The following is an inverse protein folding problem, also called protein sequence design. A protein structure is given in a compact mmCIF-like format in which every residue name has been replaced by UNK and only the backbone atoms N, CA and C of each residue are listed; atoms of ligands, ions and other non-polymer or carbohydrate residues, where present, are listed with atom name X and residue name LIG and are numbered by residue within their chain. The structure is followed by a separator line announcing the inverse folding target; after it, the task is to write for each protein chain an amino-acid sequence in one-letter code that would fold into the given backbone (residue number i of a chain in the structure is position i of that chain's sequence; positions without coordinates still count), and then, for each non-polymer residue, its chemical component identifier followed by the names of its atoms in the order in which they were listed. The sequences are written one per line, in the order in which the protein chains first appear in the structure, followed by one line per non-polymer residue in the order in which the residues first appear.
data_IF_597921166810
#
_entry.id   IF_597921166810
#
_cell.length_a   1.000
_cell.length_b   1.000
_cell.length_c   1.000
_cell.angle_alpha   90.00
_cell.angle_beta   90.00
_cell.angle_gamma   90.00
#
_symmetry.space_group_name_H-M   'P 1'
#
loop_
_entity.id
_entity.type
_entity.pdbx_description
1 polymer ?
#
# COMPACT_ATOMS: atom_id res chain seq x y z
N UNK A 1 -5.98 2.16 6.48
CA UNK A 1 -4.36 1.99 5.95
C UNK A 1 -4.05 2.27 4.40
N UNK A 2 -4.39 2.43 3.87
CA UNK A 2 -4.40 3.62 2.55
C UNK A 2 -3.76 4.64 2.57
N UNK A 3 -4.54 5.73 3.75
CA UNK A 3 -4.08 6.72 3.88
C UNK A 3 -2.85 6.77 4.51
N UNK A 4 -2.54 5.87 5.47
CA UNK A 4 -1.57 6.03 6.50
C UNK A 4 0.00 5.54 5.54
N UNK A 5 -0.62 4.30 4.34
CA UNK A 5 0.77 4.31 3.32
C UNK A 5 1.17 5.62 2.87
N UNK A 6 -0.29 6.26 1.86
CA UNK A 6 0.38 7.78 1.16
C UNK A 6 0.59 8.20 1.99
N UNK A 7 0.48 8.82 3.15
CA UNK A 7 0.91 10.28 3.96
C UNK A 7 2.56 9.77 4.53
N UNK A 8 2.71 8.60 4.89
CA UNK A 8 4.30 8.09 5.06
C UNK A 8 5.19 8.20 4.22
N UNK A 9 4.00 7.97 2.99
CA UNK A 9 5.48 8.07 1.54
C UNK A 9 5.40 9.25 0.97
N UNK A 10 4.39 10.27 1.55
CA UNK A 10 4.49 11.73 1.01
C UNK A 10 6.07 12.06 2.21
N UNK A 11 5.90 11.57 2.93
CA UNK A 11 6.73 12.43 4.43
C UNK A 11 8.69 12.08 3.72
N UNK A 12 8.20 10.75 3.38
CA UNK A 12 9.83 10.33 2.52
C UNK A 12 10.30 10.92 1.22
N UNK A 13 9.34 11.27 0.40
CA UNK A 13 9.53 12.00 -1.01
C UNK A 13 10.42 13.41 -0.48
N UNK A 14 9.43 13.62 0.62
CA UNK A 14 9.87 15.10 1.25
C UNK A 14 11.41 14.83 1.91
N UNK A 15 11.46 14.31 2.53
CA UNK A 15 13.13 14.08 2.96
C UNK A 15 14.01 14.07 2.17
N UNK A 16 13.47 12.87 0.52
CA UNK A 16 14.39 12.45 -0.11
C UNK A 16 14.71 13.66 -0.98
N UNK A 17 13.80 14.54 -0.97
CA UNK A 17 14.03 15.97 -1.95
C UNK A 17 15.18 16.85 -1.95
N UNK A 18 15.45 17.30 -0.02
CA UNK A 18 16.35 17.78 0.39
C UNK A 18 17.54 17.81 -0.10
N UNK A 19 17.50 16.38 -0.90
CA UNK A 19 19.34 16.24 -0.75
C UNK A 19 19.64 16.66 -2.23
N UNK A 20 20.64 17.44 -2.82
CA UNK A 20 21.40 17.47 -4.09
C UNK A 20 21.94 16.48 -4.98
N UNK A 21 22.65 15.41 -3.65
CA UNK A 21 22.74 14.05 -4.68
C UNK A 21 22.00 13.06 -5.20
N UNK A 22 22.36 12.29 -6.23
CA UNK A 22 21.75 11.30 -7.18
C UNK A 22 21.27 10.00 -5.66
N UNK A 23 20.09 9.46 -6.15
CA UNK A 23 19.73 8.67 -5.00
C UNK A 23 18.56 8.11 -4.84
N UNK A 24 18.48 6.96 -4.78
CA UNK A 24 16.86 5.89 -4.45
C UNK A 24 16.34 5.22 -3.40
N UNK A 25 15.45 5.89 -3.11
CA UNK A 25 14.86 5.45 -1.98
C UNK A 25 13.43 3.99 -2.32
N UNK A 26 13.50 2.83 -1.65
CA UNK A 26 13.26 1.80 -2.35
C UNK A 26 11.98 1.44 -1.17
N UNK A 27 10.81 1.79 -0.98
CA UNK A 27 9.58 1.32 0.07
C UNK A 27 8.71 0.32 -0.12
N UNK A 28 9.02 -0.33 0.94
CA UNK A 28 8.51 -1.76 0.88
C UNK A 28 6.81 -1.72 1.55
N UNK A 29 6.03 -1.56 1.21
CA UNK A 29 4.84 -1.81 1.69
C UNK A 29 3.97 -2.70 1.73
N UNK A 30 3.33 -3.19 3.03
CA UNK A 30 2.05 -4.02 3.44
C UNK A 30 1.36 -4.59 2.52
N UNK A 31 0.69 -5.96 2.19
CA UNK A 31 0.11 -5.67 1.26
C UNK A 31 -0.83 -7.18 1.30
N UNK A 32 0.71 -8.05 1.50
CA UNK A 32 0.82 -9.79 0.96
C UNK A 32 0.65 -9.85 -0.51
N UNK A 33 -0.59 -10.90 -0.92
CA UNK A 33 -0.14 -10.74 -2.39
C UNK A 33 -1.11 -10.23 -3.32
N UNK A 34 -1.62 -8.88 -2.29
CA UNK A 34 -2.62 -8.35 -2.87
C UNK A 34 -2.14 -6.74 -3.16
N UNK A 35 -1.47 -5.62 -4.13
CA UNK A 35 -1.03 -4.89 -4.36
C UNK A 35 -1.81 -3.55 -4.00
N UNK A 36 -2.98 -3.48 -3.16
CA UNK A 36 -4.01 -2.16 -3.22
C UNK A 36 -3.54 -1.26 -2.59
N UNK A 37 -2.56 -1.51 -1.08
CA UNK A 37 -2.26 -0.62 -0.24
C UNK A 37 -0.44 0.23 -1.45
N UNK A 38 0.16 -1.05 -1.69
CA UNK A 38 1.22 -0.59 -2.50
C UNK A 38 0.65 0.69 -3.36
N UNK A 39 -0.71 0.49 -4.21
CA UNK A 39 -0.90 0.85 -5.21
C UNK A 39 -1.55 2.29 -5.12
N UNK A 40 -2.56 2.19 -3.38
CA UNK A 40 -2.76 3.49 -2.78
C UNK A 40 -1.69 4.76 -3.05
N UNK A 41 -0.57 4.29 -2.96
CA UNK A 41 0.45 5.75 -2.80
C UNK A 41 0.62 6.62 -4.13
N UNK A 42 -0.32 6.16 -5.48
CA UNK A 42 -0.53 6.82 -6.69
C UNK A 42 -1.48 7.71 -6.38
N UNK A 43 -2.25 8.00 -5.18
CA UNK A 43 -2.82 9.20 -4.60
C UNK A 43 -2.25 10.61 -4.48
N UNK A 44 -1.33 10.59 -4.29
CA UNK A 44 -0.17 11.58 -4.27
C UNK A 44 0.30 12.35 -5.72
N UNK A 45 -0.22 12.14 -6.49
CA UNK A 45 -0.59 12.65 -8.02
C UNK A 45 -1.43 13.59 -8.33
N UNK A 46 -2.67 13.04 -7.39
CA UNK A 46 -4.24 14.97 -7.32
C UNK A 46 -3.40 15.86 -6.58
N UNK A 47 -2.26 15.61 -5.56
CA UNK A 47 -1.80 16.90 -5.84
C UNK A 47 -0.24 17.82 -6.40
N UNK A 48 0.08 17.37 -7.27
CA UNK A 48 0.87 17.39 -8.35
C UNK A 48 2.46 16.46 -7.58
N UNK A 49 1.99 15.36 -7.16
CA UNK A 49 3.25 14.82 -6.63
C UNK A 49 3.94 13.67 -8.33
N UNK A 50 4.90 14.05 -8.25
CA UNK A 50 5.41 12.99 -9.40
C UNK A 50 5.75 12.03 -9.03
N UNK A 51 6.28 11.69 -7.47
CA UNK A 51 6.51 10.60 -7.15
C UNK A 51 5.38 10.07 -6.01
N UNK A 52 5.16 8.43 -5.73
CA UNK A 52 6.49 7.48 -6.53
C UNK A 52 6.78 7.45 -7.93
N UNK A 53 7.76 7.18 -8.31
CA UNK A 53 7.79 7.20 -9.69
C UNK A 53 7.63 5.88 -10.57
N UNK A 54 7.99 4.92 -9.53
CA UNK A 54 8.00 3.64 -9.70
C UNK A 54 6.87 2.70 -8.84
N UNK A 55 5.95 1.88 -9.64
CA UNK A 55 5.25 1.43 -8.28
C UNK A 55 4.94 -0.40 -8.73
N UNK A 56 5.49 -1.16 -7.94
CA UNK A 56 5.98 -2.36 -8.44
C UNK A 56 4.35 -3.23 -7.82
N UNK A 57 3.65 -4.32 -8.08
CA UNK A 57 2.83 -4.67 -7.76
C UNK A 57 2.95 -6.07 -7.82
N UNK A 58 2.31 -7.09 -6.20
CA UNK A 58 2.18 -8.46 -6.83
C UNK A 58 1.91 -9.70 -7.79
N UNK A 59 0.30 -8.72 -8.34
CA UNK A 59 -0.48 -8.84 -9.58
C UNK A 59 0.50 -9.14 -10.88
N UNK A 60 1.35 -8.77 -10.98
CA UNK A 60 2.22 -8.77 -12.42
C UNK A 60 3.96 -9.61 -11.98
N UNK A 61 3.83 -10.15 -13.00
CA UNK A 61 5.34 -10.98 -12.84
C UNK A 61 6.54 -9.88 -12.52
N UNK A 62 7.16 -10.01 -12.13
CA UNK A 62 8.28 -9.07 -11.36
C UNK A 62 9.55 -9.72 -12.39
N UNK A 63 10.55 -8.36 -13.00
CA UNK A 63 11.72 -9.00 -13.64
C UNK A 63 12.94 -7.98 -13.03
N UNK A 64 13.79 -8.33 -12.76
CA UNK A 64 15.02 -7.87 -12.15
C UNK A 64 15.34 -6.40 -13.37
N UNK A 65 16.15 -7.05 -14.42
CA UNK A 65 16.32 -6.40 -15.46
C UNK A 65 15.58 -5.32 -15.71
N UNK A 66 14.09 -5.80 -16.02
CA UNK A 66 13.27 -4.51 -16.07
C UNK A 66 13.52 -3.34 -15.49
N UNK A 67 13.41 -3.99 -14.18
CA UNK A 67 13.54 -2.79 -12.62
C UNK A 67 14.55 -2.15 -12.75
N UNK A 68 15.59 -2.90 -13.41
CA UNK A 68 17.40 -1.23 -13.22
C UNK A 68 16.85 -0.75 -14.55
N UNK A 69 16.14 -1.30 -15.67
CA UNK A 69 16.41 -0.73 -16.51
C UNK A 69 14.94 0.85 -16.47
N UNK A 70 14.09 0.73 -15.67
CA UNK A 70 13.43 1.36 -15.27
C UNK A 70 13.64 2.54 -14.51
N UNK A 71 15.08 2.25 -13.72
CA UNK A 71 15.70 3.07 -12.47
C UNK A 71 16.13 3.71 -13.34
N UNK A 72 16.92 3.60 -14.26
CA UNK A 72 17.78 3.85 -15.33
C UNK A 72 17.43 5.48 -16.38
N UNK A 73 15.94 4.38 -16.34
CA UNK A 73 15.06 5.76 -17.24
C UNK A 73 14.86 6.69 -16.50
N UNK A 74 14.32 6.41 -15.03
CA UNK A 74 13.75 7.57 -14.20
C UNK A 74 15.28 8.45 -13.54
N UNK A 75 16.09 7.98 -13.35
CA UNK A 75 17.41 9.12 -13.00
C UNK A 75 17.66 9.96 -13.91
N UNK A 76 17.26 9.99 -15.11
CA UNK A 76 17.61 10.81 -16.79
C UNK A 76 16.90 11.67 -15.75
N UNK A 77 16.06 11.60 -15.67
CA UNK A 77 14.69 12.59 -15.57
C UNK A 77 14.66 13.62 -14.08
N UNK A 78 15.13 12.48 -12.81
CA UNK A 78 14.80 12.77 -11.46
C UNK A 78 16.32 12.08 -10.66
N UNK A 79 16.25 13.23 -9.84
CA UNK A 79 17.69 12.99 -9.21
C UNK A 79 17.50 12.05 -7.80
N UNK A 80 16.18 12.35 -7.32
CA UNK A 80 15.46 11.49 -6.12
C UNK A 80 14.94 10.66 -6.91
N UNK A 81 14.94 9.41 -6.82
CA UNK A 81 13.85 8.51 -7.42
C UNK A 81 13.40 7.14 -6.23
N UNK A 82 12.14 7.53 -6.48
CA UNK A 82 11.40 6.81 -5.08
C UNK A 82 10.90 5.70 -5.57
N UNK A 83 10.66 4.74 -4.82
CA UNK A 83 10.03 3.29 -5.60
C UNK A 83 9.18 2.81 -4.67
N UNK A 84 7.97 2.35 -4.60
CA UNK A 84 6.59 1.86 -3.89
C UNK A 84 7.01 0.45 -4.66
N UNK A 85 7.19 -0.90 -3.62
CA UNK A 85 7.16 -2.34 -3.87
C UNK A 85 6.61 -2.88 -2.94
N UNK A 86 5.47 -3.69 -3.32
CA UNK A 86 4.40 -4.36 -2.50
C UNK A 86 5.56 -5.51 -1.78
N UNK A 87 5.24 -5.77 -0.72
CA UNK A 87 6.58 -7.18 -0.21
C UNK A 87 5.86 -8.06 -0.94
N UNK A 88 4.50 -8.54 -1.23
CA UNK A 88 4.50 -9.47 -1.95
C UNK A 88 5.30 -9.75 -3.45
N UNK A 89 5.49 -8.79 -4.04
CA UNK A 89 6.48 -9.04 -5.00
C UNK A 89 7.72 -10.55 -5.07
N UNK A 90 7.48 -11.35 -5.92
CA UNK A 90 8.46 -12.30 -5.75
C UNK A 90 9.55 -12.38 -7.07
N UNK A 91 10.70 -12.12 -6.78
CA UNK A 91 11.89 -12.68 -7.68
C UNK A 91 11.56 -14.14 -8.16
N UNK A 92 12.13 -14.10 -9.57
CA UNK A 92 12.32 -15.45 -9.74
C UNK A 92 13.80 -16.03 -9.46
N UNK A 93 13.43 -17.48 -9.18
CA UNK A 93 14.34 -18.41 -8.30
C UNK A 93 15.63 -18.39 -9.73
N UNK A 94 16.77 -17.90 -8.88
CA UNK A 94 17.76 -18.10 -9.98
C UNK A 94 18.03 -16.71 -10.69
N UNK A 95 17.58 -15.37 -10.39
CA UNK A 95 18.05 -13.84 -9.87
C UNK A 95 18.85 -13.47 -8.99
N UNK A 96 17.86 -14.30 -7.55
CA UNK A 96 18.96 -14.10 -6.38
C UNK A 96 18.49 -15.25 -5.67
N UNK A 97 19.38 -15.65 -4.94
CA UNK A 97 18.82 -17.02 -4.11
C UNK A 97 18.66 -16.35 -2.50
N UNK A 98 18.79 -15.38 -2.14
CA UNK A 98 18.76 -14.85 -1.07
C UNK A 98 17.25 -13.98 -0.61
N UNK A 99 16.59 -15.34 -0.07
CA UNK A 99 15.22 -14.96 0.84
C UNK A 99 15.87 -15.16 2.28
N UNK A 100 16.05 -14.00 3.45
CA UNK A 100 16.42 -14.19 4.57
C UNK A 100 15.28 -14.63 5.29
N UNK A 101 13.73 -14.92 5.21
CA UNK A 101 12.29 -15.44 5.60
C UNK A 101 11.48 -16.54 5.19
N UNK A 102 12.84 -16.96 3.67
CA UNK A 102 11.74 -18.42 3.77
C UNK A 102 11.42 -19.61 4.66
N UNK A 103 10.05 -19.52 5.36
CA UNK A 103 9.73 -20.87 5.67
C UNK A 103 9.41 -20.27 7.14
N UNK A 104 9.28 -19.04 7.53
CA UNK A 104 8.74 -18.55 8.81
C UNK A 104 7.01 -18.17 8.29
N UNK A 105 6.24 -19.15 9.09
CA UNK A 105 4.73 -19.10 8.93
C UNK A 105 3.90 -18.55 10.43
N UNK A 106 3.22 -17.73 10.26
CA UNK A 106 2.70 -17.29 11.44
C UNK A 106 1.30 -18.34 11.65
N UNK A 107 1.12 -17.74 13.26
CA UNK A 107 -0.07 -18.98 13.58
C UNK A 107 -1.64 -18.96 12.52
N UNK A 108 -1.52 -18.25 11.31
CA UNK A 108 -2.40 -18.83 11.05
C UNK A 108 -2.33 -19.68 9.73
N UNK A 109 -0.59 -20.13 9.74
CA UNK A 109 -0.51 -20.91 8.41
C UNK A 109 0.05 -19.77 6.99
N UNK A 110 0.43 -18.38 7.42
CA UNK A 110 0.88 -17.60 6.15
C UNK A 110 2.22 -17.13 6.75
N UNK A 111 3.03 -17.46 5.15
CA UNK A 111 4.27 -17.06 5.20
C UNK A 111 4.64 -15.75 5.61
N UNK A 112 5.65 -15.10 6.43
CA UNK A 112 5.97 -14.01 6.22
C UNK A 112 6.88 -13.78 5.14
N UNK A 113 5.94 -12.56 4.76
CA UNK A 113 6.21 -11.79 3.38
C UNK A 113 6.94 -10.24 4.46
N UNK A 114 8.75 -10.62 3.61
CA UNK A 114 9.13 -8.83 3.67
C UNK A 114 10.75 -8.91 3.16
N UNK A 115 11.33 -7.86 3.29
CA UNK A 115 13.00 -7.70 2.83
C UNK A 115 13.16 -8.47 1.29
N UNK A 116 11.96 -7.48 0.67
CA UNK A 116 11.76 -7.53 -0.94
C UNK A 116 12.45 -6.11 -1.12
N UNK A 117 12.26 -4.98 -0.19
CA UNK A 117 13.10 -3.92 -0.54
C UNK A 117 14.48 -3.83 -0.27
N UNK A 118 14.95 -4.85 0.89
CA UNK A 118 16.57 -5.12 0.78
C UNK A 118 17.26 -5.37 0.45
N UNK A 119 16.44 -6.88 -0.66
CA UNK A 119 16.81 -7.23 -1.33
C UNK A 119 17.16 -6.39 -2.97
N UNK A 120 16.37 -5.96 -3.47
CA UNK A 120 16.52 -4.59 -4.24
C UNK A 120 17.22 -3.63 -3.86
N UNK A 121 17.53 -2.69 -2.90
CA UNK A 121 18.41 -2.12 -2.15
C UNK A 121 19.44 -2.70 -2.70
N UNK A 122 20.28 -4.24 -2.19
CA UNK A 122 21.44 -4.27 -2.66
C UNK A 122 21.23 -4.95 -4.31
N UNK A 123 20.94 -5.22 -4.97
CA UNK A 123 21.20 -5.32 -6.37
C UNK A 123 21.27 -3.67 -6.94
N UNK A 124 20.26 -2.25 -6.82
CA UNK A 124 20.28 -1.52 -7.26
C UNK A 124 21.71 -0.62 -7.07
N UNK A 125 22.31 -1.17 -5.65
CA UNK A 125 23.90 -0.79 -5.46
C UNK A 125 24.38 -0.89 -5.94
N UNK A 126 24.50 -2.25 -6.22
CA UNK A 126 25.44 -3.04 -7.12
C UNK A 126 25.73 -2.69 -8.99
N UNK A 127 24.38 -2.54 -8.90
CA UNK A 127 24.31 -2.40 -10.55
C UNK A 127 23.92 -1.16 -10.69
N UNK A 128 23.79 0.18 -10.09
CA UNK A 128 23.33 1.37 -10.68
C UNK A 128 24.44 2.08 -9.77
N UNK A 129 25.12 1.78 -8.81
CA UNK A 129 26.41 2.50 -7.93
C UNK A 129 26.29 3.62 -7.62
N UNK A 130 24.89 3.87 -7.37
CA UNK A 130 24.70 5.49 -6.45
C UNK A 130 24.04 4.99 -5.34
N UNK A 131 23.83 6.38 -4.24
CA UNK A 131 22.83 6.06 -2.82
C UNK A 131 21.25 5.08 -3.22
N UNK A 132 21.62 4.80 -2.61
CA UNK A 132 20.59 3.59 -2.35
C UNK A 132 19.88 2.96 -0.57
N UNK A 133 18.69 3.18 -0.84
CA UNK A 133 17.84 2.85 0.74
C UNK A 133 16.51 1.89 0.43
N UNK A 134 16.30 0.76 1.30
CA UNK A 134 15.22 0.61 1.47
C UNK A 134 14.64 1.03 2.82
N UNK A 135 13.42 1.60 2.83
CA UNK A 135 12.48 1.50 3.93
C UNK A 135 11.39 0.37 4.41
N UNK A 136 10.97 -0.57 4.96
CA UNK A 136 10.32 -1.07 5.31
C UNK A 136 9.22 -0.52 5.97
N UNK A 137 7.61 -0.03 5.65
CA UNK A 137 6.86 0.96 6.13
C UNK A 137 6.00 -0.28 7.54
N UNK A 138 6.34 -1.63 6.99
CA UNK A 138 6.04 -2.54 8.35
C UNK A 138 4.37 -2.47 9.14
N UNK A 139 4.81 -2.62 10.26
CA UNK A 139 3.81 -2.27 11.11
C UNK A 139 3.59 -0.75 11.53
N UNK A 140 4.00 0.14 11.46
CA UNK A 140 3.26 1.58 11.25
C UNK A 140 2.15 1.49 10.45
N UNK A 141 1.83 1.01 9.19
CA UNK A 141 0.96 1.40 8.46
C UNK A 141 -0.36 0.86 8.76
N UNK A 142 -0.38 -0.02 10.02
CA UNK A 142 -1.82 -0.42 11.13
C UNK A 142 -1.38 0.37 12.21
N UNK A 143 -0.24 0.45 12.73
CA UNK A 143 -0.36 1.38 14.19
C UNK A 143 -0.45 2.81 14.36
N UNK A 144 -0.44 3.36 12.94
CA UNK A 144 -0.15 4.95 13.13
C UNK A 144 -1.58 5.19 12.95
N UNK A 145 -2.68 5.59 14.02
CA UNK A 145 -3.90 5.65 14.33
C UNK A 145 -4.25 7.39 13.95
N UNK A 146 -3.12 7.85 14.57
CA UNK A 146 -3.43 9.89 14.48
C UNK A 146 -3.06 9.67 12.85
N UNK A 147 -2.86 8.69 11.72
CA UNK A 147 -3.18 9.45 10.27
C UNK A 147 -3.91 8.17 10.08
N UNK A 148 -4.94 9.09 9.76
CA UNK A 148 -6.48 8.59 9.32
C UNK A 148 -7.17 9.86 8.50
N UNK A 149 -8.24 8.72 7.59
CA UNK A 149 -8.88 9.58 6.97
C UNK A 149 -10.33 9.73 7.92
N UNK A 150 -11.05 10.71 7.03
CA UNK A 150 -12.46 10.43 8.10
C UNK A 150 -13.36 9.56 7.58
N UNK A 151 -13.29 9.14 6.33
CA UNK A 151 -14.27 8.65 5.10
C UNK A 151 -13.86 6.99 5.68
N UNK A 152 -12.63 6.87 6.08
CA UNK A 152 -11.68 5.59 6.53
C UNK A 152 -12.75 5.40 8.35
N UNK A 153 -12.80 6.39 8.89
CA UNK A 153 -13.29 6.21 10.23
C UNK A 153 -14.69 5.87 10.11
N UNK A 154 -15.84 7.11 9.77
CA UNK A 154 -17.27 6.55 9.59
C UNK A 154 -17.73 5.60 8.85
N UNK A 155 -16.96 4.97 7.74
CA UNK A 155 -17.04 3.67 6.96
C UNK A 155 -16.85 2.74 7.98
N UNK A 156 -16.01 2.57 8.95
CA UNK A 156 -15.79 1.52 9.91
C UNK A 156 -16.94 0.91 11.20
N UNK A 157 -17.25 3.00 11.69
CA UNK A 157 -17.96 2.97 12.21
C UNK A 157 -19.53 2.83 11.95
N UNK A 158 -19.87 2.94 10.82
CA UNK A 158 -21.56 2.01 9.76
C UNK A 158 -21.59 0.74 9.73
N UNK A 159 -20.43 0.03 9.28
CA UNK A 159 -20.30 -1.06 9.07
C UNK A 159 -20.38 -1.93 10.17
N UNK A 160 -19.95 -1.49 11.21
CA UNK A 160 -19.89 -2.35 12.65
C UNK A 160 -21.38 -1.93 13.25
N UNK A 161 -22.03 -0.68 12.93
CA UNK A 161 -23.17 -0.23 13.06
C UNK A 161 -24.24 -1.29 12.56
N UNK A 162 -24.23 -1.79 11.21
CA UNK A 162 -25.17 -2.51 10.37
C UNK A 162 -25.07 -3.74 10.45
N UNK A 163 -23.55 -4.46 10.62
CA UNK A 163 -23.23 -5.79 11.83
C UNK A 163 -24.16 -5.81 12.62
N UNK A 164 -23.90 -5.32 13.94
CA UNK A 164 -24.96 -5.23 15.11
C UNK A 164 -26.08 -5.80 14.96
N UNK A 165 -27.02 -4.26 14.03
CA UNK A 165 -28.65 -4.43 13.15
C UNK A 165 -28.87 -6.26 12.78
N UNK A 166 -27.77 -6.35 11.57
CA UNK A 166 -28.00 -7.65 11.25
C UNK A 166 -28.05 -8.58 12.15
N UNK A 167 -27.14 -9.27 13.17
CA UNK A 167 -27.51 -9.42 14.19
C UNK A 167 -28.58 -9.74 14.78
N UNK A 168 -28.95 -8.46 15.21
CA UNK A 168 -29.78 -8.54 16.20
C UNK A 168 -31.45 -8.79 15.92
N UNK A 169 -31.28 -8.56 14.20
CA UNK A 169 -32.26 -9.29 13.16
C UNK A 169 -32.21 -10.87 12.73
N UNK A 170 -31.21 -11.65 13.41
CA UNK A 170 -31.54 -12.89 13.25
C UNK A 170 -30.29 -13.28 12.15
N UNK A 171 -29.67 -12.39 11.14
CA UNK A 171 -28.99 -13.07 10.55
C UNK A 171 -27.51 -13.33 11.16
N UNK A 172 -27.17 -14.67 10.17
CA UNK A 172 -26.08 -15.94 10.70
C UNK A 172 -25.13 -16.33 9.63
N UNK A 173 -24.03 -16.52 9.68
CA UNK A 173 -23.43 -16.81 8.43
C UNK A 173 -22.66 -15.61 7.71
N UNK A 174 -23.39 -14.59 7.83
CA UNK A 174 -22.78 -13.41 7.41
C UNK A 174 -21.74 -12.37 7.41
N UNK A 175 -21.55 -11.38 7.10
CA UNK A 175 -20.41 -11.01 6.82
C UNK A 175 -21.02 -9.43 6.30
N UNK A 176 -20.34 -8.53 7.20
CA UNK A 176 -21.39 -6.81 6.08
C UNK A 176 -20.07 -6.36 5.08
N UNK A 177 -20.41 -6.57 3.98
CA UNK A 177 -19.46 -6.13 2.95
C UNK A 177 -19.43 -4.43 2.86
N UNK A 178 -18.71 -3.53 1.95
CA UNK A 178 -19.20 -2.62 1.51
C UNK A 178 -18.67 -2.92 0.09
N UNK A 179 -20.51 -2.00 -0.58
CA UNK A 179 -20.82 -2.02 -1.81
C UNK A 179 -20.91 -0.57 -2.23
N UNK A 180 -19.50 -0.70 -3.23
CA UNK A 180 -19.33 0.98 -3.87
C UNK A 180 -20.66 1.28 -4.95
N UNK A 181 -21.56 2.00 -5.05
CA UNK A 181 -22.44 2.60 -6.26
C UNK A 181 -21.69 3.74 -6.82
N UNK A 182 -21.00 4.44 -6.41
CA UNK A 182 -20.48 5.87 -7.59
C UNK A 182 -19.28 6.12 -7.03
N UNK A 183 -18.63 7.12 -7.95
CA UNK A 183 -17.12 7.43 -6.99
C UNK A 183 -17.61 9.21 -6.75
N UNK A 184 -18.63 9.27 -8.07
CA UNK A 184 -19.12 11.37 -7.85
C UNK A 184 -20.00 11.19 -8.00
N UNK A 185 -20.59 11.67 -6.48
CA UNK A 185 -20.53 12.00 -5.56
C UNK A 185 -19.79 10.37 -5.27
N UNK A 186 -19.13 10.44 -3.98
CA UNK A 186 -18.90 9.09 -3.57
C UNK A 186 -19.74 8.68 -2.68
N UNK A 187 -20.16 7.55 -2.96
CA UNK A 187 -21.16 6.95 -2.29
C UNK A 187 -21.28 5.27 -1.94
N UNK A 188 -21.29 4.87 -1.22
CA UNK A 188 -20.77 3.41 -0.62
C UNK A 188 -22.20 2.98 0.10
N UNK A 189 -22.69 1.70 0.27
CA UNK A 189 -23.73 1.06 1.01
C UNK A 189 -23.04 -0.18 1.65
N UNK A 190 -23.87 -0.54 2.91
CA UNK A 190 -23.45 -2.06 3.38
C UNK A 190 -24.59 -3.26 2.70
N UNK A 191 -23.65 -4.24 2.78
CA UNK A 191 -24.97 -5.35 2.41
C UNK A 191 -24.40 -6.76 3.18
N UNK A 192 -24.94 -7.47 3.66
CA UNK A 192 -25.11 -9.02 4.12
C UNK A 192 -24.55 -9.96 2.44
N UNK A 193 -22.87 -10.59 2.73
CA UNK A 193 -22.79 -11.76 2.43
C UNK A 193 -22.44 -12.39 2.84
N UNK A 194 -22.88 -13.69 1.83
CA UNK A 194 -22.50 -15.15 2.77
C UNK A 194 -21.00 -15.39 3.35
N UNK A 195 -20.15 -15.40 4.58
CA UNK A 195 -19.30 -15.47 4.68
C UNK A 195 -18.28 -16.79 4.05
N UNK A 196 -18.49 -17.69 3.29
CA UNK A 196 -18.29 -18.50 2.79
C UNK A 196 -17.90 -18.15 1.51
N UNK A 197 -18.31 -16.53 0.75
CA UNK A 197 -17.90 -16.69 -0.14
C UNK A 197 -16.91 -15.49 -0.04
N UNK A 198 -16.14 -15.01 1.18
CA UNK A 198 -15.34 -14.16 0.94
C UNK A 198 -14.39 -14.62 2.22
N UNK A 199 -14.92 -15.78 2.90
CA UNK A 199 -13.67 -16.20 3.77
C UNK A 199 -12.59 -16.64 2.78
N UNK A 200 -11.05 -16.18 3.37
CA UNK A 200 -9.98 -17.27 2.86
C UNK A 200 -10.12 -16.63 1.11
N UNK A 201 -10.40 -15.92 0.69
CA UNK A 201 -10.35 -14.99 -0.75
C UNK A 201 -10.14 -13.79 -0.24
N UNK A 202 -8.46 -13.86 -1.70
CA UNK A 202 -7.80 -12.32 -1.67
C UNK A 202 -8.94 -11.43 -2.92
N UNK A 203 -9.14 -10.56 -2.40
CA UNK A 203 -9.12 -9.49 -3.75
C UNK A 203 -8.26 -8.89 -3.87
N UNK A 204 -7.60 -9.08 -5.54
CA UNK A 204 -6.93 -8.68 -6.10
C UNK A 204 -7.17 -6.95 -6.70
N UNK A 205 -5.80 -6.92 -6.89
CA UNK A 205 -6.00 -5.25 -8.02
C UNK A 205 -6.17 -5.96 -8.83
N UNK A 206 -7.08 -5.11 -9.78
CA UNK A 206 -7.39 -4.83 -10.82
C UNK A 206 -6.22 -4.57 -12.23
N UNK A 207 -6.11 -5.78 -12.83
CA UNK A 207 -4.60 -5.77 -14.10
C UNK A 207 -5.21 -4.18 -14.52
N UNK A 208 -6.21 -4.24 -14.94
CA UNK A 208 -6.92 -3.09 -15.80
C UNK A 208 -6.24 -1.52 -15.46
N UNK A 209 -5.84 -1.55 -14.09
CA UNK A 209 -5.77 -0.19 -13.59
C UNK A 209 -4.11 -0.50 -13.27
N UNK A 210 -3.17 -1.26 -14.01
CA UNK A 210 -2.01 -1.35 -13.65
C UNK A 210 -1.08 -1.10 -15.66
N UNK A 211 -0.29 -0.04 -15.41
CA UNK A 211 -0.09 0.37 -17.04
C UNK A 211 0.96 -0.38 -17.66
N UNK A 212 0.65 -0.49 -19.17
CA UNK A 212 1.54 -1.12 -19.83
C UNK A 212 3.11 -1.46 -19.81
N UNK A 213 3.68 -1.29 -19.22
CA UNK A 213 5.07 -1.47 -18.94
C UNK A 213 4.95 -1.97 -17.47
N UNK A 214 4.05 -1.91 -16.65
CA UNK A 214 4.12 -2.85 -15.25
C UNK A 214 4.43 -2.47 -14.15
N UNK A 215 4.73 -1.12 -14.34
CA UNK A 215 5.41 -0.36 -13.37
C UNK A 215 5.23 0.39 -12.67
N UNK A 216 3.73 0.95 -13.13
CA UNK A 216 2.95 2.10 -12.51
C UNK A 216 1.15 1.49 -12.53
N UNK A 217 0.32 2.02 -12.04
CA UNK A 217 -0.72 2.68 -12.07
C UNK A 217 -1.67 3.48 -12.66
N UNK A 218 -2.33 3.54 -13.26
CA UNK A 218 -3.49 4.41 -14.27
C UNK A 218 -4.06 5.20 -13.36
N UNK A 219 -4.65 5.95 -13.77
CA UNK A 219 -5.44 7.23 -12.85
C UNK A 219 -6.83 6.94 -12.61
N UNK A 220 -7.04 5.95 -12.94
CA UNK A 220 -8.51 5.12 -12.82
C UNK A 220 -7.93 4.31 -11.26
N UNK A 221 -6.69 4.39 -11.10
CA UNK A 221 -6.55 3.98 -9.45
C UNK A 221 -6.46 5.03 -8.70
N UNK A 222 -5.99 6.25 -9.21
CA UNK A 222 -6.01 7.27 -8.11
C UNK A 222 -7.52 7.70 -8.23
N UNK A 223 -8.51 7.82 -9.25
CA UNK A 223 -10.23 8.69 -9.28
C UNK A 223 -10.49 7.24 -8.24
N UNK A 224 -10.40 5.86 -7.81
CA UNK A 224 -10.60 4.69 -7.02
C UNK A 224 -10.24 5.35 -5.67
N UNK A 225 -9.12 5.64 -5.37
CA UNK A 225 -8.57 5.83 -3.92
C UNK A 225 -8.79 7.09 -3.31
N UNK A 226 -8.80 8.33 -4.54
CA UNK A 226 -9.05 9.09 -3.41
C UNK A 226 -10.05 9.82 -2.79
N UNK A 227 -11.48 9.19 -2.78
CA UNK A 227 -12.49 9.30 -1.99
C UNK A 227 -12.35 8.84 -0.68
N UNK A 228 -11.28 7.59 -0.26
CA UNK A 228 -10.85 7.03 0.55
C UNK A 228 -10.31 7.33 1.50
N UNK A 229 -9.58 8.43 0.84
CA UNK A 229 -8.78 8.96 2.06
C UNK A 229 -9.06 10.48 2.70
N UNK A 230 -10.08 10.88 2.32
CA UNK A 230 -10.66 12.29 2.44
C UNK A 230 -11.32 12.46 4.13
N UNK A 231 -11.19 13.59 4.67
CA UNK A 231 -11.54 14.21 5.53
C UNK A 231 -10.30 14.28 6.61
N UNK A 232 -10.56 15.75 7.50
CA UNK A 232 -9.26 15.12 8.73
C UNK A 232 -9.90 14.91 9.86
N UNK A 233 -9.09 14.03 10.62
CA UNK A 233 -9.10 13.87 11.99
C UNK A 233 -8.77 14.81 12.84
N UNK A 234 -9.53 15.19 13.86
CA UNK A 234 -8.97 15.98 15.00
C UNK A 234 -8.27 14.92 16.43
N UNK A 235 -6.95 15.07 16.11
CA UNK A 235 -5.72 14.28 17.01
C UNK A 235 -6.39 14.61 18.20
N UNK A 236 -6.85 13.88 19.29
CA UNK A 236 -6.75 14.39 20.76
C UNK A 236 -5.32 13.84 21.41
N UNK A 237 -5.09 14.83 22.24
CA UNK A 237 -3.75 14.99 22.42
C UNK A 237 -3.80 15.22 24.05
N UNK A 238 -2.75 14.56 24.73
CA UNK A 238 -2.30 15.07 26.30
C UNK A 238 -0.81 14.78 26.32
N UNK A 239 -0.65 16.02 26.50
CA UNK A 239 1.26 16.15 27.01
C UNK A 239 1.25 16.46 25.91
N UNK A 240 1.15 16.76 25.10
CA UNK A 240 1.59 16.37 23.24
C UNK A 240 1.96 15.18 22.62
N UNK A 241 1.03 14.17 22.96
CA UNK A 241 1.23 12.79 22.74
C UNK A 241 -0.37 12.41 22.54
N UNK A 242 -0.43 12.23 21.37
CA UNK A 242 -1.91 11.17 20.81
C UNK A 242 -2.10 10.49 22.13
N UNK A 243 -3.76 10.26 22.57
CA UNK A 243 -4.06 9.73 23.35
C UNK A 243 -5.22 8.21 22.95
N UNK A 244 -4.46 7.41 23.51
CA UNK A 244 -4.78 5.81 23.35
C UNK A 244 -5.80 5.74 24.23
N UNK A 245 -6.83 5.01 23.81
CA UNK A 245 -7.90 4.15 24.72
C UNK A 245 -7.34 2.81 24.89
N UNK A 246 -7.11 2.50 26.02
CA UNK A 246 -6.67 0.89 26.10
C UNK A 246 -8.38 0.28 26.43
N UNK A 247 -8.80 -0.74 25.66
CA UNK A 247 -9.79 -2.16 25.52
C UNK A 247 -9.51 -2.37 26.96
#
# INVERSE_FOLDING_TARGET
MLFRSAATVQEIIRDSSVYSIDSITIIEIMGRHAGWLTASTCVLRANGEYAPHLIYLPENEFSVERFLEDIRKVRHVHKAVIVAVSEGVKIKEGENDFDPKKGIVDVFGHEQLSGIGKTLENIVFREVGCKVRSIELNVMQRCSSHISSNTDILEAEKIAEDAVKAAMQGLTGKMMAFKRLYNTPYTVITEPVDVNEVANKEKKFPLKWINADKNNVTNEAVDYFLPLIQGEQIIRMKNGIPIHYHI
#
